data_IF_683214993868
#
_entry.id   IF_683214993868
#
_cell.length_a   1.000
_cell.length_b   1.000
_cell.length_c   1.000
_cell.angle_alpha   90.00
_cell.angle_beta   90.00
_cell.angle_gamma   90.00
#
_symmetry.space_group_name_H-M   'P 1'
#
loop_
_entity.id
_entity.type
_entity.pdbx_description
1 polymer ?
#
# COMPACT_ATOMS: atom_id res chain seq x y z
N UNK A 1 7.50 -32.13 50.75
CA UNK A 1 8.04 -30.84 49.92
C UNK A 1 8.27 -30.74 48.66
N UNK A 2 6.45 -31.40 48.15
CA UNK A 2 6.61 -31.44 46.71
C UNK A 2 6.63 -29.77 45.98
N UNK A 3 8.14 -29.92 45.15
CA UNK A 3 7.90 -28.35 44.45
C UNK A 3 7.06 -28.64 43.12
N UNK A 4 6.02 -27.40 43.40
CA UNK A 4 4.73 -27.55 41.89
C UNK A 4 6.25 -26.56 41.79
N UNK A 5 6.30 -27.38 40.52
CA UNK A 5 6.72 -26.44 38.70
C UNK A 5 5.58 -26.18 38.05
N UNK A 6 4.96 -25.59 38.16
CA UNK A 6 4.09 -24.64 36.83
C UNK A 6 4.43 -24.50 35.75
N UNK A 7 4.63 -25.78 34.73
CA UNK A 7 4.97 -25.49 33.47
C UNK A 7 4.58 -23.90 33.21
N UNK A 8 5.15 -23.22 33.16
CA UNK A 8 4.96 -22.03 32.17
C UNK A 8 4.54 -22.71 30.76
N UNK A 9 3.75 -22.71 30.54
CA UNK A 9 3.05 -22.90 28.87
C UNK A 9 3.10 -21.49 28.46
N UNK A 10 4.49 -21.15 28.05
CA UNK A 10 4.54 -20.35 26.95
C UNK A 10 3.75 -19.70 26.29
N UNK A 11 2.81 -19.24 26.28
CA UNK A 11 1.84 -18.66 25.23
C UNK A 11 2.56 -17.96 23.79
N UNK A 12 2.21 -18.53 22.83
CA UNK A 12 2.87 -18.28 21.85
C UNK A 12 2.80 -16.02 21.66
N UNK A 13 3.25 -15.49 21.37
CA UNK A 13 3.42 -14.11 21.05
C UNK A 13 2.09 -13.90 19.95
N UNK A 14 0.91 -14.16 20.82
CA UNK A 14 0.10 -14.12 19.61
C UNK A 14 -0.61 -13.13 18.83
N UNK A 15 0.82 -12.04 18.09
CA UNK A 15 0.84 -10.55 17.34
C UNK A 15 1.00 -11.28 16.28
N UNK A 16 1.81 -12.21 16.25
CA UNK A 16 2.61 -12.56 14.97
C UNK A 16 2.24 -13.78 14.24
N UNK A 17 1.15 -14.42 14.13
CA UNK A 17 1.15 -14.86 13.43
C UNK A 17 0.92 -15.39 11.81
N UNK A 18 1.33 -16.14 11.52
CA UNK A 18 1.18 -15.96 9.68
C UNK A 18 0.15 -16.38 9.13
N UNK A 19 -0.77 -16.92 10.38
CA UNK A 19 -2.42 -16.74 9.74
C UNK A 19 -2.77 -15.15 10.09
N UNK A 20 -2.38 -14.80 10.88
CA UNK A 20 -3.31 -13.18 10.46
C UNK A 20 -2.78 -12.25 9.68
N UNK A 21 -1.27 -12.72 9.11
CA UNK A 21 -1.13 -11.88 8.56
C UNK A 21 -1.86 -12.21 6.95
N UNK A 22 -1.81 -13.59 6.31
CA UNK A 22 -2.36 -14.10 5.63
C UNK A 22 -3.90 -13.28 5.81
N UNK A 23 -4.73 -13.75 6.67
CA UNK A 23 -6.36 -12.94 6.61
C UNK A 23 -6.31 -11.60 6.58
N UNK A 24 -5.45 -10.75 6.90
CA UNK A 24 -5.18 -9.26 6.65
C UNK A 24 -4.66 -9.00 5.11
N UNK A 25 -4.17 -9.41 4.26
CA UNK A 25 -3.93 -9.75 3.68
C UNK A 25 -5.46 -9.69 2.81
N UNK A 26 -5.64 -10.93 2.92
CA UNK A 26 -6.57 -11.52 1.85
C UNK A 26 -8.26 -10.04 1.83
N UNK A 27 -8.52 -9.84 3.51
CA UNK A 27 -9.32 -8.35 3.27
C UNK A 27 -8.99 -7.27 3.19
N UNK A 28 -7.70 -7.15 3.08
CA UNK A 28 -6.93 -5.67 2.08
C UNK A 28 -7.43 -6.13 0.78
N UNK A 29 -6.81 -7.34 0.52
CA UNK A 29 -7.22 -7.50 -1.36
C UNK A 29 -8.69 -7.26 -1.86
N UNK A 30 -9.73 -7.53 -0.90
CA UNK A 30 -10.90 -8.02 -1.33
C UNK A 30 -11.83 -6.55 -1.25
N UNK A 31 -11.03 -5.56 -0.60
CA UNK A 31 -11.37 -4.14 0.26
C UNK A 31 -10.72 -3.17 -1.56
N UNK A 32 -9.74 -3.86 -1.50
CA UNK A 32 -9.32 -2.80 -3.15
C UNK A 32 -10.13 -3.46 -4.10
N UNK A 33 -10.67 -5.05 -4.32
CA UNK A 33 -11.39 -4.89 -5.27
C UNK A 33 -12.39 -4.29 -5.37
N UNK A 34 -13.71 -4.62 -4.27
CA UNK A 34 -14.83 -3.59 -4.02
C UNK A 34 -14.71 -2.19 -4.15
N UNK A 35 -13.63 -1.37 -4.10
CA UNK A 35 -13.16 -0.31 -4.16
C UNK A 35 -12.80 0.38 -5.94
N UNK A 36 -12.17 -0.74 -6.51
CA UNK A 36 -12.01 -0.46 -7.75
C UNK A 36 -12.95 -0.74 -8.70
N UNK A 37 -14.09 -1.73 -7.95
CA UNK A 37 -15.27 -1.95 -9.21
C UNK A 37 -16.24 -0.57 -8.46
N UNK A 38 -16.49 -0.43 -7.62
CA UNK A 38 -16.69 1.24 -7.15
C UNK A 38 -16.40 2.24 -8.35
N UNK A 39 -15.41 2.08 -8.08
CA UNK A 39 -14.76 3.32 -9.09
C UNK A 39 -14.90 3.90 -10.30
N UNK A 40 -14.49 2.13 -10.73
CA UNK A 40 -15.06 1.76 -12.50
C UNK A 40 -17.10 2.09 -12.41
N UNK A 41 -17.53 2.04 -12.10
CA UNK A 41 -19.22 2.66 -12.10
C UNK A 41 -19.13 4.30 -12.16
N UNK A 42 -18.03 4.57 -10.86
CA UNK A 42 -18.17 6.53 -10.91
C UNK A 42 -17.73 6.65 -11.77
N UNK A 43 -16.69 6.27 -12.48
CA UNK A 43 -15.84 6.76 -13.80
C UNK A 43 -16.58 6.33 -15.38
N UNK A 44 -17.73 5.84 -14.92
CA UNK A 44 -18.66 5.50 -16.18
C UNK A 44 -19.78 6.51 -15.97
N UNK A 45 -19.92 7.34 -14.96
CA UNK A 45 -20.61 8.66 -14.94
C UNK A 45 -20.09 10.14 -15.06
N UNK A 46 -18.54 9.50 -15.42
CA UNK A 46 -17.75 11.07 -15.37
C UNK A 46 -17.37 10.81 -17.19
N UNK A 47 -17.04 12.12 -17.54
CA UNK A 47 -16.32 12.33 -18.99
C UNK A 47 -14.98 11.16 -18.76
N UNK A 48 -14.27 10.49 -19.99
CA UNK A 48 -13.60 9.98 -20.24
C UNK A 48 -12.14 10.58 -19.84
N UNK A 49 -11.81 11.47 -19.53
CA UNK A 49 -11.09 12.45 -19.32
C UNK A 49 -10.42 12.40 -17.68
N UNK A 50 -11.55 12.11 -17.23
CA UNK A 50 -11.17 11.92 -15.66
C UNK A 50 -11.67 10.83 -15.08
N UNK A 51 -10.71 9.92 -15.24
CA UNK A 51 -10.86 8.34 -14.31
C UNK A 51 -10.52 8.97 -12.88
N UNK A 52 -11.52 8.56 -12.29
CA UNK A 52 -11.25 8.58 -10.59
C UNK A 52 -10.74 7.36 -10.17
N UNK A 53 -9.54 6.74 -9.92
CA UNK A 53 -9.73 5.39 -9.04
C UNK A 53 -9.35 5.41 -7.93
N UNK A 54 -10.68 5.13 -6.68
CA UNK A 54 -10.19 4.29 -6.11
C UNK A 54 -9.43 3.35 -5.56
N UNK A 55 -9.12 2.73 -6.42
CA UNK A 55 -8.28 1.64 -5.65
C UNK A 55 -7.11 1.98 -5.07
N UNK A 56 -5.91 3.27 -5.25
CA UNK A 56 -5.03 3.50 -5.00
C UNK A 56 -5.37 3.65 -3.21
N UNK A 57 -6.34 3.75 -2.78
CA UNK A 57 -6.90 4.27 -1.43
C UNK A 57 -6.52 2.76 -0.65
N UNK A 58 -7.17 1.43 -1.60
CA UNK A 58 -6.57 0.10 -0.68
C UNK A 58 -5.37 -0.13 -0.52
N UNK A 59 -4.70 0.03 -2.10
CA UNK A 59 -3.54 0.09 -1.95
C UNK A 59 -2.71 0.44 -0.83
N UNK A 60 -2.78 2.19 -0.60
CA UNK A 60 -2.07 2.97 0.70
C UNK A 60 -2.80 2.58 1.70
N UNK A 61 -3.84 2.13 2.20
CA UNK A 61 -4.00 1.37 3.63
C UNK A 61 -3.09 0.05 3.74
N UNK A 62 -3.55 -0.52 2.87
CA UNK A 62 -2.54 -1.63 2.79
C UNK A 62 -1.18 -1.97 3.25
N UNK A 63 -0.48 -0.58 2.67
CA UNK A 63 0.77 -0.60 2.77
C UNK A 63 1.33 0.59 4.06
N UNK A 64 0.12 1.08 4.43
CA UNK A 64 0.18 1.94 5.83
C UNK A 64 0.42 0.98 6.85
N UNK A 65 -0.74 0.15 6.69
CA UNK A 65 -0.99 -0.96 8.05
C UNK A 65 -0.30 -2.42 7.65
N UNK A 66 0.24 -3.03 6.74
CA UNK A 66 0.97 -3.41 6.42
C UNK A 66 2.35 -3.89 6.68
N UNK A 67 2.59 -2.44 6.15
CA UNK A 67 3.98 -2.67 4.95
C UNK A 67 4.40 -2.65 3.97
N UNK A 68 5.65 -1.75 3.45
CA UNK A 68 5.22 -1.66 1.63
C UNK A 68 5.40 -2.84 1.34
N UNK A 69 6.25 -3.97 1.54
CA UNK A 69 6.43 -5.40 1.12
C UNK A 69 4.73 -6.14 0.71
N UNK A 70 4.30 -6.17 1.60
CA UNK A 70 2.88 -6.68 1.71
C UNK A 70 1.73 -5.84 0.87
N UNK A 71 1.87 -4.49 0.80
CA UNK A 71 1.24 -3.75 0.45
C UNK A 71 1.22 -3.75 -0.94
N UNK A 72 2.42 -3.83 -1.52
CA UNK A 72 2.91 -4.35 -2.88
C UNK A 72 2.16 -5.41 -3.19
N UNK A 73 2.15 -6.30 -2.46
CA UNK A 73 1.64 -7.98 -2.85
C UNK A 73 0.46 -7.37 -2.99
N UNK A 74 -0.46 -6.86 -1.91
CA UNK A 74 -2.08 -6.58 -2.47
C UNK A 74 -2.27 -5.78 -3.39
N UNK A 75 -1.54 -5.27 -3.45
CA UNK A 75 -1.91 -3.75 -5.17
C UNK A 75 -1.82 -4.66 -6.43
N UNK A 76 -0.55 -5.37 -6.46
CA UNK A 76 -0.56 -6.54 -7.51
C UNK A 76 -1.47 -7.69 -7.54
N UNK A 77 -1.73 -7.95 -6.67
CA UNK A 77 -3.11 -9.50 -6.94
C UNK A 77 -4.31 -8.38 -6.52
N UNK A 78 -5.10 -7.43 -5.93
CA UNK A 78 -5.80 -7.30 -6.58
C UNK A 78 -5.82 -6.19 -7.75
N UNK A 79 -4.93 -5.52 -8.40
CA UNK A 79 -4.88 -5.31 -9.67
C UNK A 79 -4.98 -6.33 -10.83
N UNK A 80 -4.49 -7.46 -10.76
CA UNK A 80 -4.36 -8.61 -11.74
C UNK A 80 -6.32 -9.14 -11.48
N UNK A 81 -6.36 -9.18 -10.38
CA UNK A 81 -8.12 -9.80 -10.15
C UNK A 81 -9.08 -8.61 -10.50
N UNK A 82 -8.78 -7.40 -10.29
CA UNK A 82 -9.53 -6.11 -10.90
C UNK A 82 -9.20 -6.43 -12.64
N UNK A 83 -8.05 -6.64 -13.43
CA UNK A 83 -8.34 -6.14 -14.75
C UNK A 83 -9.23 -7.32 -15.24
N UNK A 84 -9.07 -8.50 -14.53
CA UNK A 84 -9.95 -9.83 -14.97
C UNK A 84 -11.35 -9.82 -15.22
N UNK A 85 -11.84 -9.11 -13.30
CA UNK A 85 -13.13 -8.65 -13.11
C UNK A 85 -13.99 -7.67 -14.20
N UNK A 86 -13.04 -6.87 -14.21
CA UNK A 86 -13.10 -5.44 -15.35
C UNK A 86 -12.59 -5.19 -16.98
N UNK A 87 -12.99 -6.09 -17.51
CA UNK A 87 -12.30 -6.41 -18.95
C UNK A 87 -12.43 -4.91 -19.62
N UNK A 88 -11.15 -4.05 -19.52
CA UNK A 88 -11.11 -3.06 -20.37
C UNK A 88 -11.02 -3.31 -21.64
N UNK A 89 -11.37 -4.46 -22.59
CA UNK A 89 -10.71 -4.24 -23.61
C UNK A 89 -9.42 -5.17 -24.02
N UNK A 90 -8.76 -5.89 -23.34
CA UNK A 90 -7.90 -6.52 -23.67
C UNK A 90 -7.27 -7.61 -22.82
N UNK A 91 -6.15 -8.25 -23.13
CA UNK A 91 -5.79 -8.72 -21.90
C UNK A 91 -5.23 -8.24 -20.48
N UNK A 92 -4.67 -8.56 -19.14
CA UNK A 92 -4.15 -8.24 -18.39
C UNK A 92 -2.58 -7.63 -18.78
N UNK A 93 -2.43 -6.03 -18.29
CA UNK A 93 -1.54 -5.79 -18.98
C UNK A 93 -0.20 -5.82 -17.98
N UNK A 94 1.14 -6.91 -17.96
CA UNK A 94 2.02 -7.19 -16.92
C UNK A 94 2.14 -5.58 -16.43
N UNK A 95 2.74 -4.67 -17.06
CA UNK A 95 3.42 -3.19 -16.54
C UNK A 95 2.67 -2.36 -15.70
N UNK A 96 1.33 -2.32 -16.05
CA UNK A 96 0.29 -1.62 -15.25
C UNK A 96 0.58 -2.49 -13.80
N UNK A 97 0.31 -3.79 -13.49
CA UNK A 97 0.29 -4.50 -12.71
C UNK A 97 1.41 -4.21 -11.87
N UNK A 98 2.54 -4.54 -12.07
CA UNK A 98 4.12 -4.10 -11.70
C UNK A 98 3.54 -2.45 -11.64
N UNK A 99 3.21 -1.69 -11.74
CA UNK A 99 3.65 -0.35 -11.67
C UNK A 99 2.97 0.33 -10.71
N UNK A 100 1.52 -0.50 -10.20
CA UNK A 100 0.59 -0.22 -9.64
C UNK A 100 0.98 -1.21 -7.88
N UNK A 101 1.95 -2.15 -8.05
CA UNK A 101 2.62 -3.36 -6.89
C UNK A 101 3.89 -1.93 -6.94
N UNK A 102 4.44 -1.47 -7.87
CA UNK A 102 5.52 -0.27 -7.53
C UNK A 102 4.94 0.82 -6.39
N UNK A 103 3.87 1.35 -6.86
CA UNK A 103 3.41 2.69 -6.33
C UNK A 103 3.00 2.51 -4.87
N UNK A 104 2.32 1.32 -4.10
CA UNK A 104 2.20 0.67 -3.13
C UNK A 104 3.20 0.95 -2.44
N UNK A 105 4.33 0.09 -2.61
CA UNK A 105 5.69 0.01 -2.55
C UNK A 105 6.33 1.14 -2.37
N UNK A 106 6.11 2.53 -3.04
CA UNK A 106 6.65 3.84 -2.78
C UNK A 106 6.27 4.78 -1.99
N UNK A 107 4.89 4.20 -1.85
CA UNK A 107 4.09 4.91 -0.86
C UNK A 107 4.49 4.48 0.51
N UNK A 108 4.28 3.28 0.61
CA UNK A 108 4.77 2.24 2.18
C UNK A 108 6.06 2.65 2.66
N UNK A 109 7.34 3.00 1.46
CA UNK A 109 8.38 3.16 2.00
C UNK A 109 8.28 4.41 2.45
N UNK A 110 7.82 5.60 1.64
CA UNK A 110 8.24 6.91 2.22
C UNK A 110 7.27 6.75 3.51
N UNK A 111 5.66 6.61 3.80
CA UNK A 111 5.11 6.23 4.88
C UNK A 111 5.85 6.13 6.19
N UNK A 112 6.77 4.94 5.60
CA UNK A 112 7.68 4.17 6.80
C UNK A 112 8.94 4.48 7.59
N UNK A 113 9.42 5.45 6.68
CA UNK A 113 10.95 5.70 6.73
C UNK A 113 10.64 7.38 6.71
N UNK A 114 10.14 8.02 6.05
CA UNK A 114 9.69 9.68 6.52
C UNK A 114 9.79 10.08 7.53
N UNK A 115 10.55 10.51 8.32
CA UNK A 115 10.14 11.24 9.61
C UNK A 115 10.16 12.32 9.92
N UNK A 116 9.37 13.12 10.27
CA UNK A 116 9.39 14.98 10.48
C UNK A 116 9.40 15.02 11.65
N UNK A 117 10.66 14.71 12.31
CA UNK A 117 10.46 15.29 14.21
C UNK A 117 10.43 15.55 14.89
N UNK A 118 9.95 17.46 14.21
CA UNK A 118 9.84 18.86 14.47
C UNK A 118 7.86 18.60 14.42
N UNK A 119 6.95 18.14 13.64
CA UNK A 119 6.09 18.61 13.90
C UNK A 119 4.81 17.03 14.70
N UNK A 120 3.73 17.27 14.66
CA UNK A 120 2.52 16.70 15.43
C UNK A 120 2.52 15.89 14.61
N UNK A 121 2.66 14.42 15.48
CA UNK A 121 2.26 13.28 14.83
C UNK A 121 1.27 13.07 14.07
N UNK A 122 0.02 13.33 14.14
CA UNK A 122 -0.93 14.00 12.50
C UNK A 122 -0.55 14.50 11.17
N UNK A 123 0.26 15.34 11.63
CA UNK A 123 0.85 16.72 10.51
C UNK A 123 1.67 15.65 9.62
N UNK A 124 2.66 14.94 10.56
CA UNK A 124 4.22 13.97 10.21
C UNK A 124 3.62 12.90 9.66
N UNK A 125 2.28 12.26 10.28
CA UNK A 125 1.79 11.04 9.14
C UNK A 125 0.96 11.37 8.08
N UNK A 126 0.40 12.94 7.66
CA UNK A 126 0.08 13.47 6.30
C UNK A 126 1.01 13.50 5.50
N UNK A 127 1.85 14.07 6.23
CA UNK A 127 2.87 15.10 5.30
C UNK A 127 3.26 13.42 4.72
N UNK A 128 4.12 12.34 4.83
CA UNK A 128 4.67 11.06 4.61
C UNK A 128 3.45 10.66 3.79
N UNK A 129 2.00 10.81 3.71
CA UNK A 129 1.27 10.10 2.91
C UNK A 129 1.23 10.73 2.09
N UNK A 130 1.43 12.23 2.05
CA UNK A 130 0.93 13.15 0.77
C UNK A 130 2.47 12.86 -0.01
N UNK A 131 4.07 13.18 0.26
CA UNK A 131 4.77 12.96 -0.29
C UNK A 131 5.03 11.52 -0.50
N UNK A 132 4.74 10.71 -0.31
CA UNK A 132 4.57 9.22 -0.48
C UNK A 132 3.86 9.02 -1.94
N UNK A 133 2.75 9.25 -2.05
CA UNK A 133 1.96 9.33 -3.02
C UNK A 133 2.37 9.97 -4.29
N UNK A 134 2.40 11.48 -3.81
CA UNK A 134 3.21 12.31 -4.73
C UNK A 134 4.58 11.46 -5.57
N UNK A 135 4.79 11.00 -4.68
CA UNK A 135 6.13 10.16 -5.43
C UNK A 135 6.08 9.04 -6.45
N UNK A 136 4.99 8.38 -5.76
CA UNK A 136 4.33 7.03 -6.58
C UNK A 136 3.49 7.63 -7.26
N UNK A 137 2.68 8.98 -7.63
CA UNK A 137 2.25 8.99 -8.99
C UNK A 137 3.41 9.37 -9.76
N UNK A 138 3.95 10.18 -9.33
CA UNK A 138 5.04 10.73 -10.67
C UNK A 138 6.32 9.74 -11.01
N UNK A 139 6.60 8.51 -10.47
CA UNK A 139 7.38 7.07 -11.22
C UNK A 139 6.24 6.61 -11.04
N UNK A 140 5.56 6.04 -10.47
CA UNK A 140 4.58 4.58 -11.01
C UNK A 140 3.44 5.43 -12.29
N UNK A 141 2.59 6.72 -12.05
CA UNK A 141 1.30 6.65 -12.68
C UNK A 141 1.44 7.32 -14.09
N UNK A 142 2.69 8.58 -14.14
CA UNK A 142 3.07 9.26 -15.22
C UNK A 142 4.06 8.32 -15.64
N UNK A 143 5.18 7.62 -15.47
CA UNK A 143 5.98 7.32 -15.90
C UNK A 143 5.76 5.47 -16.16
N UNK A 144 5.91 4.54 -15.59
CA UNK A 144 5.67 3.00 -15.48
C UNK A 144 4.60 2.94 -16.30
N UNK A 145 2.97 3.28 -15.47
CA UNK A 145 1.88 2.82 -15.81
C UNK A 145 1.74 3.44 -17.10
N UNK A 146 2.03 4.59 -17.25
CA UNK A 146 1.69 5.47 -19.43
C UNK A 146 2.46 4.90 -19.79
N UNK A 147 3.74 4.40 -19.69
CA UNK A 147 4.67 3.71 -21.06
C UNK A 147 3.96 2.68 -20.70
N UNK A 148 3.58 1.57 -19.66
CA UNK A 148 2.81 0.21 -20.15
C UNK A 148 1.70 0.40 -21.21
N UNK A 149 1.13 1.53 -21.00
CA UNK A 149 -0.47 1.67 -21.30
C UNK A 149 -0.52 1.85 -23.01
N UNK A 150 0.79 2.82 -23.14
CA UNK A 150 1.45 2.85 -24.61
C UNK A 150 1.95 2.33 -25.44
N UNK A 151 2.64 1.36 -24.50
CA UNK A 151 3.54 0.06 -26.15
C UNK A 151 2.30 -0.51 -25.82
N UNK A 152 1.24 -1.12 -25.08
CA UNK A 152 0.25 -1.71 -25.11
C UNK A 152 -1.33 -1.58 -26.07
N UNK A 153 -1.63 -0.13 -26.17
CA UNK A 153 -2.83 -0.03 -26.58
C UNK A 153 -2.53 1.22 -27.30
N UNK A 154 -1.56 2.04 -27.48
CA UNK A 154 -1.53 3.31 -27.88
C UNK A 154 -0.36 3.77 -28.66
N UNK A 155 0.29 2.69 -29.26
CA UNK A 155 1.79 2.67 -29.57
C UNK A 155 1.68 3.31 -30.75
N UNK A 156 0.97 3.28 -31.72
CA UNK A 156 0.40 4.85 -33.42
C UNK A 156 0.37 5.77 -32.81
N UNK A 157 -0.26 6.46 -31.59
CA UNK A 157 0.30 7.82 -30.44
C UNK A 157 1.00 8.13 -30.36
N UNK A 158 1.69 9.66 -30.29
CA UNK A 158 2.43 10.52 -30.04
C UNK A 158 2.44 10.35 -28.47
N UNK A 159 3.71 10.17 -27.96
CA UNK A 159 4.05 9.68 -26.31
C UNK A 159 3.56 10.80 -25.34
N UNK A 160 4.29 11.82 -26.26
CA UNK A 160 4.20 13.06 -25.20
C UNK A 160 2.57 13.54 -25.17
N UNK A 161 1.70 13.97 -26.45
CA UNK A 161 0.72 14.04 -25.81
C UNK A 161 -0.07 12.89 -25.51
N UNK A 162 -0.25 12.06 -25.53
CA UNK A 162 -0.59 10.89 -24.55
C UNK A 162 -0.35 10.76 -23.15
N UNK A 163 0.84 11.35 -22.43
CA UNK A 163 1.72 12.05 -21.66
C UNK A 163 0.50 13.06 -20.76
N UNK A 164 0.44 13.84 -21.37
CA UNK A 164 -0.31 15.33 -21.38
C UNK A 164 -1.69 14.72 -20.99
N UNK A 165 -2.28 14.00 -21.55
CA UNK A 165 -3.34 13.66 -21.54
C UNK A 165 -3.87 12.98 -20.08
N UNK A 166 -2.89 12.32 -19.38
CA UNK A 166 -2.52 11.13 -18.20
C UNK A 166 -1.98 12.45 -17.06
N UNK A 167 -1.66 13.82 -16.92
CA UNK A 167 -1.78 14.87 -16.06
C UNK A 167 -3.15 14.73 -15.38
N UNK A 168 -4.03 14.83 -15.97
CA UNK A 168 -5.48 14.93 -15.22
C UNK A 168 -5.40 13.65 -14.17
N UNK A 169 -4.92 12.71 -14.25
CA UNK A 169 -5.16 11.47 -13.20
C UNK A 169 -4.73 11.69 -12.10
N UNK A 170 -3.78 12.52 -12.14
CA UNK A 170 -2.74 12.92 -10.79
C UNK A 170 -4.56 13.59 -9.86
N UNK A 171 -5.28 13.92 -10.28
CA UNK A 171 -6.98 14.61 -9.56
C UNK A 171 -7.32 13.50 -9.00
N UNK A 172 -6.90 12.07 -9.78
CA UNK A 172 -7.37 10.84 -9.00
C UNK A 172 -6.35 10.86 -7.45
N UNK A 173 -5.28 10.81 -7.54
CA UNK A 173 -4.56 10.80 -6.19
C UNK A 173 -4.73 11.76 -5.63
N UNK A 174 -5.05 13.17 -5.54
CA UNK A 174 -5.28 13.66 -4.64
C UNK A 174 -6.78 13.79 -4.24
N UNK A 175 -7.59 13.17 -5.11
CA UNK A 175 -8.82 12.64 -4.23
C UNK A 175 -8.38 11.20 -3.38
N UNK A 176 -7.54 10.46 -3.97
CA UNK A 176 -7.15 8.94 -2.76
C UNK A 176 -6.29 9.64 -1.42
N UNK A 177 -5.52 10.78 -1.52
CA UNK A 177 -4.88 11.43 -0.61
C UNK A 177 -6.02 12.05 0.26
N UNK A 178 -6.30 12.57 -0.33
CA UNK A 178 -7.77 13.48 0.75
C UNK A 178 -8.31 12.05 1.25
N UNK A 179 -9.21 11.04 0.85
CA UNK A 179 -9.83 10.35 1.64
C UNK A 179 -9.11 9.33 2.28
N UNK A 180 -7.49 9.20 2.28
CA UNK A 180 -6.46 8.53 3.06
C UNK A 180 -6.28 9.27 4.58
N UNK A 181 -6.08 10.84 4.14
CA UNK A 181 -6.00 11.72 5.28
C UNK A 181 -7.23 11.84 6.33
N UNK A 182 -8.96 11.78 5.09
CA UNK A 182 -10.04 11.56 6.84
C UNK A 182 -10.25 10.10 7.24
N UNK A 183 -8.96 9.04 6.82
CA UNK A 183 -9.33 7.51 7.60
C UNK A 183 -8.31 7.79 8.73
N UNK A 184 -6.98 8.38 8.36
CA UNK A 184 -6.15 8.62 9.09
C UNK A 184 -5.99 8.70 10.49
N UNK A 185 -7.58 9.47 11.04
CA UNK A 185 -7.88 9.53 12.66
C UNK A 185 -8.08 8.34 13.16
N UNK A 186 -9.21 7.52 12.32
CA UNK A 186 -9.71 6.43 12.51
C UNK A 186 -8.60 5.22 12.91
N UNK A 187 -7.47 4.85 11.87
CA UNK A 187 -6.66 4.94 11.69
C UNK A 187 -5.56 4.56 12.74
N UNK A 188 -5.59 5.95 13.44
CA UNK A 188 -4.41 6.36 14.79
C UNK A 188 -5.12 5.77 15.89
N UNK A 189 -6.70 6.34 16.59
CA UNK A 189 -7.44 5.92 17.39
C UNK A 189 -7.50 4.19 17.27
N UNK A 190 -6.70 3.10 16.40
CA UNK A 190 -7.09 1.98 16.42
C UNK A 190 -5.75 1.22 16.70
N UNK A 191 -5.00 2.55 17.12
CA UNK A 191 -3.39 2.09 17.29
C UNK A 191 -2.86 0.94 16.09
N UNK A 192 -3.37 0.58 14.71
CA UNK A 192 -3.29 -0.22 13.92
C UNK A 192 -1.68 0.45 13.61
N UNK A 193 -1.67 1.72 12.84
CA UNK A 193 -0.09 3.05 12.75
C UNK A 193 0.79 2.42 13.52
N UNK A 194 0.41 2.28 15.31
CA UNK A 194 1.34 2.61 16.16
C UNK A 194 2.02 1.09 16.42
N UNK A 195 0.67 0.43 16.07
CA UNK A 195 1.64 -1.05 16.19
C UNK A 195 2.59 -1.58 14.95
N UNK A 196 2.13 -0.79 13.96
CA UNK A 196 3.32 -1.28 12.34
C UNK A 196 4.79 -0.52 12.88
N UNK A 197 4.55 0.93 13.84
CA UNK A 197 5.69 1.90 14.16
C UNK A 197 6.55 0.47 14.95
N UNK A 198 5.83 0.37 15.94
CA UNK A 198 6.14 -0.71 17.36
C UNK A 198 7.49 -1.90 16.34
N UNK A 199 6.90 -2.33 15.34
CA UNK A 199 7.53 -3.22 14.66
C UNK A 199 8.62 -2.82 13.63
N UNK A 200 8.45 -1.63 13.32
CA UNK A 200 9.81 -1.14 12.72
C UNK A 200 10.96 -1.52 14.03
N UNK A 201 11.11 -1.63 15.37
CA UNK A 201 12.61 -1.85 15.62
C UNK A 201 12.38 -3.24 15.78
N UNK A 202 11.70 -4.16 15.84
CA UNK A 202 11.67 -5.83 15.90
C UNK A 202 12.31 -6.34 14.49
N UNK A 203 12.31 -5.52 13.87
CA UNK A 203 12.89 -6.07 12.47
C UNK A 203 14.54 -5.43 12.28
N UNK A 204 14.47 -4.81 12.78
CA UNK A 204 15.80 -4.09 12.65
C UNK A 204 16.91 -4.65 13.54
N UNK A 205 16.31 -5.57 14.81
CA UNK A 205 17.50 -6.24 15.69
C UNK A 205 17.97 -7.74 15.31
N UNK A 206 18.80 -7.94 14.32
CA UNK A 206 19.09 -9.16 14.03
C UNK A 206 20.49 -8.79 14.98
N UNK A 207 21.21 -9.96 15.76
CA UNK A 207 22.34 -10.07 16.36
C UNK A 207 22.71 -9.54 17.59
N UNK A 208 21.95 -8.67 18.36
CA UNK A 208 22.69 -8.14 19.41
C UNK A 208 22.14 -9.14 20.43
N UNK A 209 21.17 -9.75 20.67
CA UNK A 209 20.57 -11.25 21.54
C UNK A 209 21.30 -12.11 21.65
N UNK A 210 22.04 -12.34 20.39
CA UNK A 210 22.92 -14.02 20.29
C UNK A 210 24.31 -13.93 21.28
N UNK A 211 24.83 -12.90 21.24
CA UNK A 211 25.75 -12.28 21.83
C UNK A 211 26.10 -12.76 23.71
N UNK A 212 24.68 -12.51 24.10
CA UNK A 212 24.10 -12.00 25.93
C UNK A 212 23.77 -13.52 25.94
N UNK A 213 23.92 -14.62 25.27
CA UNK A 213 23.42 -15.82 25.78
C UNK A 213 24.32 -16.70 25.63
N UNK A 214 25.76 -16.72 25.71
CA UNK A 214 26.93 -17.27 25.54
C UNK A 214 27.12 -17.81 26.79
N UNK A 215 27.22 -18.67 27.62
CA UNK A 215 27.57 -18.89 28.80
C UNK A 215 29.26 -19.09 28.83
N UNK A 216 29.46 -17.60 29.85
CA UNK A 216 31.46 -17.57 30.05
C UNK A 216 31.51 -19.46 30.25
N UNK A 217 32.30 -19.81 29.67
CA UNK A 217 33.14 -20.91 30.51
C UNK A 217 34.40 -20.03 30.39
#
# INVERSE_FOLDING_TARGET
MTSNRQQEIATPNRKNSPTRIVVYIATMVAVSIVLKLVSNQLSAALPQSLKISLAYLGWYLSAAVLGPYYGCAVACVSDLIGQWLIPTGGAPNPILIAGNGLSALIFGLAFRYLCFRKLPKYVDLLLRAVIGAAAAALICTLGVNTLGLWLYYYSSTNYFAFTISRLLQLTSVAVNVALFAAILPVLFNLDLVHDAEKNRFVVSAPSEQADEARPND
#
